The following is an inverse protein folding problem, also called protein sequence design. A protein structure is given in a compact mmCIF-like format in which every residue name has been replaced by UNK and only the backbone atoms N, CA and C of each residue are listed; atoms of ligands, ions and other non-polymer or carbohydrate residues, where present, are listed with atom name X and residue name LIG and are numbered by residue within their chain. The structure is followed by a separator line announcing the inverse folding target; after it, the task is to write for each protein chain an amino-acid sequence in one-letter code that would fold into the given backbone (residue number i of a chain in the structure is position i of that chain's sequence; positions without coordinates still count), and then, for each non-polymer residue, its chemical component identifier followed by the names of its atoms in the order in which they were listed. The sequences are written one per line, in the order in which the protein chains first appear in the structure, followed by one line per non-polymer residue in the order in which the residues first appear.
data_IF_076717694002
#
_entry.id   IF_076717694002
#
_cell.length_a   1.000
_cell.length_b   1.000
_cell.length_c   1.000
_cell.angle_alpha   90.00
_cell.angle_beta   90.00
_cell.angle_gamma   90.00
#
_symmetry.space_group_name_H-M   'P 1'
#
loop_
_entity.id
_entity.type
_entity.pdbx_description
1 polymer ?
#
# COMPACT_ATOMS: atom_id res chain seq x y z
N UNK A 1 -14.84 63.50 46.39
CA UNK A 1 -15.66 63.22 47.25
C UNK A 1 -15.36 61.40 46.65
N UNK A 2 -14.37 60.60 47.03
CA UNK A 2 -14.18 59.76 48.10
C UNK A 2 -15.84 59.24 48.52
N UNK A 3 -15.72 57.51 48.45
CA UNK A 3 -15.67 56.98 49.42
C UNK A 3 -14.88 55.42 49.19
N UNK A 4 -14.14 54.60 49.99
CA UNK A 4 -13.66 53.76 49.99
C UNK A 4 -14.41 52.78 51.05
N UNK A 5 -14.34 51.61 50.95
CA UNK A 5 -14.68 50.50 51.80
C UNK A 5 -13.95 49.22 51.40
N UNK A 6 -12.76 48.73 51.82
CA UNK A 6 -11.98 47.86 52.47
C UNK A 6 -13.05 46.88 52.81
N UNK A 7 -12.53 45.35 52.76
CA UNK A 7 -12.73 44.26 54.21
C UNK A 7 -12.85 42.76 53.05
N UNK A 8 -12.18 41.73 53.09
CA UNK A 8 -11.43 41.50 53.99
C UNK A 8 -11.18 39.66 53.75
N UNK A 9 -9.64 39.12 53.53
CA UNK A 9 -9.57 37.74 52.83
C UNK A 9 -9.87 36.58 53.84
N UNK A 10 -10.20 35.53 53.39
CA UNK A 10 -10.34 34.04 53.20
C UNK A 10 -9.64 33.55 52.70
N UNK A 11 -8.64 32.90 52.28
CA UNK A 11 -8.27 32.09 51.00
C UNK A 11 -8.84 30.17 51.11
N UNK A 12 -8.72 29.44 50.23
CA UNK A 12 -8.70 28.20 50.21
C UNK A 12 -7.68 27.89 48.85
N UNK A 13 -7.25 26.82 49.27
CA UNK A 13 -6.53 25.78 48.10
C UNK A 13 -8.03 24.81 47.95
N UNK A 14 -8.56 24.74 46.84
CA UNK A 14 -8.99 22.93 46.52
C UNK A 14 -8.67 22.56 45.25
N UNK A 15 -7.74 21.97 45.30
CA UNK A 15 -7.57 20.48 45.24
C UNK A 15 -8.96 19.62 44.75
N UNK A 16 -7.96 19.36 43.71
CA UNK A 16 -9.27 18.15 42.50
C UNK A 16 -8.66 16.83 42.69
N UNK A 17 -9.11 16.47 44.39
CA UNK A 17 -9.55 14.91 44.46
C UNK A 17 -10.91 14.26 43.51
N UNK A 18 -10.33 13.55 42.91
CA UNK A 18 -11.26 12.23 41.98
C UNK A 18 -12.77 12.55 42.05
N UNK A 19 -13.08 12.26 40.81
CA UNK A 19 -14.72 12.40 40.26
C UNK A 19 -14.08 11.22 39.56
N UNK A 20 -14.40 9.87 39.72
CA UNK A 20 -14.72 8.65 39.16
C UNK A 20 -15.13 8.44 37.53
N UNK A 21 -13.70 8.02 36.85
CA UNK A 21 -13.98 7.18 35.71
C UNK A 21 -14.78 6.38 35.83
N UNK A 22 -15.66 6.25 35.11
CA UNK A 22 -16.97 5.14 35.05
C UNK A 22 -16.85 4.96 33.26
N UNK A 23 -15.94 3.67 33.15
CA UNK A 23 -16.15 3.25 31.95
C UNK A 23 -16.68 3.09 30.41
N UNK A 24 -15.74 4.41 30.30
CA UNK A 24 -16.39 4.16 28.66
C UNK A 24 -15.30 3.52 28.00
N UNK A 25 -15.74 2.21 27.30
CA UNK A 25 -15.30 1.46 26.19
C UNK A 25 -13.50 2.22 25.53
N UNK A 26 -12.84 1.36 25.61
CA UNK A 26 -11.42 1.14 25.08
C UNK A 26 -11.93 0.51 24.08
N UNK A 27 -12.16 1.02 22.73
CA UNK A 27 -12.48 0.34 21.72
C UNK A 27 -10.97 0.13 21.67
N UNK A 28 -10.59 -1.54 21.75
CA UNK A 28 -9.60 -2.01 21.04
C UNK A 28 -10.03 -2.20 19.32
N UNK A 29 -9.12 -1.44 18.94
CA UNK A 29 -8.93 -1.31 17.54
C UNK A 29 -9.43 -2.85 16.57
N UNK A 30 -10.58 -2.66 16.11
CA UNK A 30 -11.11 -4.13 15.44
C UNK A 30 -9.59 -4.89 15.01
N UNK A 31 -10.14 -6.32 15.41
CA UNK A 31 -8.72 -7.34 15.54
C UNK A 31 -9.40 -7.61 13.55
N UNK A 32 -9.35 -6.90 12.58
CA UNK A 32 -9.23 -6.81 11.05
C UNK A 32 -7.69 -8.03 11.15
N UNK A 33 -7.64 -8.97 10.48
CA UNK A 33 -6.86 -9.51 9.67
C UNK A 33 -6.66 -8.68 9.35
N UNK A 34 -5.01 -8.11 8.48
CA UNK A 34 -4.17 -7.88 7.43
C UNK A 34 -5.10 -8.68 5.95
N UNK A 35 -5.86 -7.87 5.50
CA UNK A 35 -6.08 -8.75 4.19
C UNK A 35 -4.58 -8.97 3.51
N UNK A 36 -4.16 -10.59 3.42
CA UNK A 36 -2.85 -10.55 2.97
C UNK A 36 -3.25 -11.16 1.49
N UNK A 37 -2.84 -10.18 0.71
CA UNK A 37 -2.71 -10.77 -1.19
C UNK A 37 -1.79 -11.94 -0.77
N UNK A 38 -2.43 -12.63 -2.30
CA UNK A 38 -1.12 -13.47 -2.52
C UNK A 38 -0.27 -13.26 -3.02
N UNK A 39 1.07 -13.87 -3.43
CA UNK A 39 2.12 -13.76 -4.33
C UNK A 39 1.13 -13.45 -5.62
N UNK A 40 0.26 -13.84 -6.46
CA UNK A 40 -0.43 -13.57 -7.70
C UNK A 40 -1.61 -12.79 -7.10
N UNK A 41 -2.59 -11.89 -8.45
CA UNK A 41 -3.56 -11.37 -7.72
C UNK A 41 -4.18 -11.55 -8.61
N UNK A 42 -5.88 -11.50 -8.85
CA UNK A 42 -6.63 -11.16 -9.94
C UNK A 42 -7.10 -9.94 -10.10
N UNK A 43 -7.76 -9.13 -11.03
CA UNK A 43 -7.32 -8.05 -11.81
C UNK A 43 -8.12 -7.23 -10.69
N UNK A 44 -9.27 -7.79 -10.13
CA UNK A 44 -10.29 -6.98 -9.10
C UNK A 44 -9.36 -7.40 -7.67
N UNK A 45 -8.15 -8.29 -6.98
CA UNK A 45 -7.24 -7.75 -6.56
C UNK A 45 -6.24 -6.51 -6.35
N UNK A 46 -5.88 -6.41 -8.06
CA UNK A 46 -5.22 -4.97 -8.05
C UNK A 46 -6.14 -3.69 -7.70
N UNK A 47 -7.21 -4.18 -8.48
CA UNK A 47 -8.40 -2.91 -8.84
C UNK A 47 -8.66 -2.43 -6.96
N UNK A 48 -8.82 -3.35 -5.66
CA UNK A 48 -8.84 -3.06 -4.77
C UNK A 48 -7.90 -2.51 -3.83
N UNK A 49 -6.49 -3.41 -4.69
CA UNK A 49 -5.24 -2.56 -3.85
C UNK A 49 -5.13 -1.01 -4.46
N UNK A 50 -4.87 -0.85 -5.39
CA UNK A 50 -5.35 0.75 -6.11
C UNK A 50 -6.22 1.51 -5.50
N UNK A 51 -7.11 1.31 -5.41
CA UNK A 51 -8.43 2.07 -4.50
C UNK A 51 -8.08 2.44 -3.00
N UNK A 52 -7.71 1.38 -2.61
CA UNK A 52 -7.16 1.30 -0.92
C UNK A 52 -6.32 1.80 -0.69
N UNK A 53 -5.00 2.53 -1.84
CA UNK A 53 -4.02 3.26 -1.98
C UNK A 53 -4.51 4.81 -2.24
N UNK A 54 -5.60 4.97 -2.87
CA UNK A 54 -5.61 6.34 -3.14
C UNK A 54 -6.78 7.37 -1.98
N UNK A 55 -7.09 6.27 -1.40
CA UNK A 55 -8.03 6.67 -0.35
C UNK A 55 -6.68 7.08 1.05
N UNK A 56 -5.73 6.20 1.17
CA UNK A 56 -4.76 6.12 2.06
C UNK A 56 -3.88 7.61 1.97
N UNK A 57 -3.70 8.13 -0.07
CA UNK A 57 -3.06 9.27 -0.24
C UNK A 57 -3.67 10.69 -0.14
N UNK A 58 -5.14 10.54 0.12
CA UNK A 58 -6.19 11.58 0.41
C UNK A 58 -5.86 11.54 1.91
N UNK A 59 -5.61 10.45 2.61
CA UNK A 59 -5.92 10.78 4.30
C UNK A 59 -6.90 10.40 4.69
N UNK A 60 -7.93 9.82 4.09
CA UNK A 60 -9.28 9.01 4.64
C UNK A 60 -9.33 7.73 4.46
N UNK A 61 -10.23 7.58 5.80
CA UNK A 61 -10.53 5.83 6.31
C UNK A 61 -10.44 5.35 4.92
N UNK A 62 -10.01 4.08 4.32
CA UNK A 62 -10.50 3.17 3.39
C UNK A 62 -11.70 2.22 4.03
N UNK A 63 -12.50 2.46 2.78
CA UNK A 63 -14.01 1.62 3.05
C UNK A 63 -13.44 -0.31 3.39
N UNK A 64 -14.50 0.08 4.16
CA UNK A 64 -14.67 -1.92 4.23
C UNK A 64 -14.64 -2.31 2.85
N UNK A 65 -15.57 -2.03 1.88
CA UNK A 65 -16.34 -2.22 0.59
C UNK A 65 -16.34 -0.56 -0.24
N UNK A 66 -15.85 -1.26 -1.51
CA UNK A 66 -16.13 -0.22 -2.43
C UNK A 66 -16.68 -0.52 -3.28
N UNK A 67 -17.50 0.70 -3.84
CA UNK A 67 -18.88 0.94 -4.59
C UNK A 67 -18.22 -0.17 -6.28
N UNK A 68 -19.39 -0.68 -7.08
CA UNK A 68 -19.15 -1.80 -7.85
C UNK A 68 -18.42 -0.93 -8.85
N UNK A 69 -18.70 0.11 -9.36
CA UNK A 69 -18.42 1.01 -10.43
C UNK A 69 -17.13 1.31 -10.17
N UNK A 70 -16.78 1.73 -8.83
CA UNK A 70 -15.30 2.43 -8.40
C UNK A 70 -14.46 1.13 -9.00
N UNK A 71 -14.69 -0.19 -8.63
CA UNK A 71 -13.89 -1.60 -8.78
C UNK A 71 -13.72 -1.45 -10.26
N UNK A 72 -15.18 -1.45 -10.79
CA UNK A 72 -15.09 -1.44 -12.54
C UNK A 72 -14.28 -0.65 -13.39
N UNK A 73 -14.27 0.44 -12.52
CA UNK A 73 -13.13 1.48 -13.74
C UNK A 73 -11.59 1.28 -12.73
N UNK A 74 -11.41 0.72 -11.94
CA UNK A 74 -9.87 0.57 -11.46
C UNK A 74 -9.31 -0.50 -12.17
N UNK A 75 -10.16 -1.71 -12.34
CA UNK A 75 -10.37 -2.73 -13.61
C UNK A 75 -9.62 -2.41 -14.88
N UNK A 76 -10.73 -1.56 -15.62
CA UNK A 76 -10.36 -0.98 -17.14
C UNK A 76 -8.94 -0.08 -16.83
N UNK A 77 -8.49 0.63 -15.76
CA UNK A 77 -7.21 0.64 -15.56
C UNK A 77 -5.75 -0.27 -15.50
N UNK A 78 -6.13 -1.30 -14.60
CA UNK A 78 -5.32 -2.48 -14.44
C UNK A 78 -5.47 -2.67 -16.54
N UNK A 79 -6.13 -2.86 -16.95
CA UNK A 79 -6.21 -3.59 -18.54
C UNK A 79 -5.49 -2.82 -19.36
N UNK A 80 -5.87 -1.33 -18.87
CA UNK A 80 -5.11 -0.05 -19.61
C UNK A 80 -3.45 0.03 -19.57
N UNK A 81 -3.23 -0.49 -17.92
CA UNK A 81 -1.21 -0.73 -17.82
C UNK A 81 -1.09 -2.17 -18.23
N UNK A 82 -2.04 -2.65 -18.66
CA UNK A 82 -1.16 -4.30 -19.36
C UNK A 82 -0.99 -3.94 -20.75
N UNK A 83 -1.98 -3.13 -21.47
CA UNK A 83 -1.78 -2.73 -22.46
C UNK A 83 -0.72 -1.93 -23.14
N UNK A 84 -0.41 -1.03 -22.17
CA UNK A 84 0.39 -0.13 -22.29
C UNK A 84 1.69 -0.69 -21.44
N UNK A 85 2.20 -2.41 -21.24
CA UNK A 85 2.98 -2.98 -21.30
C UNK A 85 3.78 -2.59 -19.77
N UNK A 86 2.79 -1.32 -18.67
CA UNK A 86 3.45 -1.30 -17.40
C UNK A 86 3.43 -2.07 -16.69
N UNK A 87 2.58 -3.18 -16.61
CA UNK A 87 2.30 -4.72 -15.97
C UNK A 87 2.26 -5.70 -16.79
N UNK A 88 2.26 -6.94 -16.00
CA UNK A 88 1.93 -8.14 -17.06
C UNK A 88 1.12 -9.19 -16.22
N UNK A 89 0.30 -10.06 -16.82
CA UNK A 89 -0.49 -11.28 -16.56
C UNK A 89 -0.13 -12.78 -16.88
N UNK A 90 -0.29 -13.64 -16.29
CA UNK A 90 -0.37 -15.02 -16.80
C UNK A 90 -1.26 -15.52 -16.20
N UNK A 91 -2.17 -15.91 -17.38
CA UNK A 91 -3.46 -16.48 -17.51
C UNK A 91 -4.35 -15.41 -16.30
N UNK A 92 -4.51 -14.23 -16.63
CA UNK A 92 -5.06 -13.34 -15.93
C UNK A 92 -4.87 -13.08 -14.38
N UNK A 93 -3.83 -13.56 -13.77
CA UNK A 93 -3.16 -13.39 -12.75
C UNK A 93 -1.75 -12.42 -12.91
N UNK A 94 -1.73 -11.29 -11.54
CA UNK A 94 -1.13 -10.21 -11.92
C UNK A 94 -0.03 -10.80 -10.77
N UNK A 95 1.34 -10.32 -11.29
CA UNK A 95 2.37 -10.98 -9.69
C UNK A 95 2.27 -9.84 -8.63
N UNK A 96 2.06 -9.87 -7.67
CA UNK A 96 2.02 -8.48 -6.59
C UNK A 96 3.27 -7.77 -6.48
N UNK A 97 4.68 -8.25 -6.96
CA UNK A 97 5.49 -7.49 -7.20
C UNK A 97 6.03 -6.43 -8.02
N UNK A 98 4.64 -6.99 -8.70
CA UNK A 98 4.82 -5.62 -10.10
C UNK A 98 4.10 -4.12 -9.37
N UNK A 99 3.33 -4.50 -8.43
CA UNK A 99 2.63 -2.59 -7.71
C UNK A 99 3.27 -2.81 -6.62
N UNK A 100 3.48 -1.33 -6.35
CA UNK A 100 3.82 -0.50 -4.96
C UNK A 100 2.76 -0.86 -3.53
N UNK A 101 3.17 -0.17 -2.67
CA UNK A 101 2.19 -0.24 -1.40
C UNK A 101 0.77 0.52 -1.57
N UNK A 102 0.96 1.47 -2.65
CA UNK A 102 -0.26 1.87 -3.06
C UNK A 102 -1.19 1.10 -3.86
N UNK A 103 -0.86 0.34 -4.89
CA UNK A 103 -1.17 -0.92 -6.07
C UNK A 103 -0.76 0.06 -7.14
N UNK A 104 -0.21 0.53 -7.36
CA UNK A 104 0.31 1.54 -8.80
C UNK A 104 1.63 0.55 -9.47
N UNK A 105 1.68 0.67 -10.42
CA UNK A 105 2.62 0.11 -11.34
C UNK A 105 3.63 0.74 -10.84
N UNK A 106 4.80 -0.50 -10.55
CA UNK A 106 6.34 -0.29 -9.95
C UNK A 106 7.27 -0.15 -10.75
N UNK A 107 7.45 1.23 -11.06
CA UNK A 107 8.65 1.97 -11.94
C UNK A 107 9.42 0.85 -11.99
N UNK A 108 10.53 0.38 -11.31
CA UNK A 108 11.68 -0.29 -11.50
C UNK A 108 10.93 -1.72 -12.25
N UNK A 109 9.63 -2.39 -12.18
CA UNK A 109 9.21 -3.45 -13.28
C UNK A 109 8.61 -2.92 -14.37
N UNK A 110 8.15 -1.85 -14.51
CA UNK A 110 7.88 -1.29 -15.85
C UNK A 110 9.16 -0.86 -16.70
N UNK A 111 10.24 -0.60 -16.19
CA UNK A 111 11.98 -0.65 -16.58
C UNK A 111 11.97 -2.18 -17.07
N UNK A 112 11.65 -2.84 -16.43
CA UNK A 112 12.36 -3.72 -16.75
C UNK A 112 11.68 -4.62 -17.62
N UNK A 113 10.47 -4.34 -17.79
CA UNK A 113 9.59 -5.15 -18.65
C UNK A 113 9.70 -4.49 -20.44
N UNK A 114 10.47 -2.89 -20.21
CA UNK A 114 10.82 -2.52 -21.67
C UNK A 114 11.78 -3.16 -22.13
N UNK A 115 12.87 -3.50 -21.31
CA UNK A 115 14.18 -4.46 -21.33
C UNK A 115 13.87 -5.35 -21.99
N UNK A 116 13.15 -6.48 -21.31
CA UNK A 116 12.56 -7.84 -21.61
C UNK A 116 11.64 -8.34 -23.07
N UNK A 117 11.13 -7.27 -23.11
CA UNK A 117 10.09 -6.99 -23.69
C UNK A 117 9.05 -8.26 -23.74
N UNK A 118 7.72 -8.54 -24.63
CA UNK A 118 6.33 -8.16 -24.04
C UNK A 118 5.80 -9.96 -24.86
N UNK A 119 6.72 -10.34 -25.94
CA UNK A 119 6.71 -11.30 -26.89
C UNK A 119 6.53 -12.45 -26.26
N UNK A 120 6.65 -13.25 -24.99
CA UNK A 120 6.91 -14.04 -24.11
C UNK A 120 6.64 -13.79 -22.41
N UNK A 121 5.30 -13.65 -22.26
CA UNK A 121 5.12 -13.11 -21.01
C UNK A 121 5.46 -14.36 -19.73
N UNK A 122 5.83 -15.41 -20.26
CA UNK A 122 6.42 -16.53 -19.38
C UNK A 122 7.32 -16.63 -18.82
N UNK A 123 8.45 -16.22 -20.12
CA UNK A 123 9.48 -15.84 -19.91
C UNK A 123 10.22 -14.81 -19.11
N UNK A 124 9.49 -13.55 -19.03
CA UNK A 124 9.31 -12.81 -17.97
C UNK A 124 8.92 -12.92 -16.29
N UNK A 125 8.17 -13.75 -16.44
CA UNK A 125 7.40 -13.91 -15.19
C UNK A 125 9.01 -15.60 -15.01
N UNK A 126 9.15 -16.22 -15.51
CA UNK A 126 10.43 -17.05 -15.06
C UNK A 126 11.74 -16.15 -14.77
N UNK A 127 12.05 -14.96 -15.41
CA UNK A 127 13.18 -14.08 -15.09
C UNK A 127 13.01 -13.87 -13.89
N UNK A 128 11.80 -13.41 -13.19
CA UNK A 128 11.60 -12.73 -11.83
C UNK A 128 11.83 -13.57 -10.70
N UNK A 129 11.58 -15.18 -11.41
CA UNK A 129 10.98 -16.19 -10.24
C UNK A 129 12.06 -17.07 -10.07
N UNK A 130 13.44 -16.83 -11.32
CA UNK A 130 14.45 -17.96 -11.13
C UNK A 130 15.86 -17.13 -10.40
N UNK A 131 16.53 -18.10 -9.58
CA UNK A 131 18.00 -17.47 -9.28
C UNK A 131 18.81 -16.82 -10.01
N UNK A 132 19.27 -15.76 -9.80
CA UNK A 132 19.97 -15.06 -11.12
C UNK A 132 21.46 -14.63 -10.24
N UNK A 133 22.65 -15.37 -11.02
CA UNK A 133 23.92 -15.36 -11.06
C UNK A 133 24.40 -14.15 -10.69
N UNK A 134 23.98 -13.37 -11.49
CA UNK A 134 24.59 -11.56 -11.23
C UNK A 134 24.04 -11.29 -9.85
N UNK A 135 22.78 -11.76 -9.52
CA UNK A 135 22.41 -11.44 -8.39
C UNK A 135 22.60 -12.07 -6.86
N UNK A 136 24.00 -12.68 -6.89
CA UNK A 136 24.16 -13.70 -6.33
C UNK A 136 23.44 -15.14 -5.93
N UNK A 137 22.58 -15.12 -6.81
CA UNK A 137 21.67 -16.53 -6.87
C UNK A 137 20.43 -15.96 -6.21
N UNK A 138 20.29 -14.79 -5.80
CA UNK A 138 18.80 -14.31 -5.19
C UNK A 138 18.14 -14.30 -6.45
N UNK A 139 16.20 -14.45 -6.33
CA UNK A 139 15.28 -14.14 -7.45
C UNK A 139 15.32 -13.22 -7.48
N UNK A 140 15.05 -12.01 -8.63
CA UNK A 140 14.99 -10.28 -9.23
C UNK A 140 13.75 -10.14 -8.22
N UNK A 141 12.84 -10.65 -7.91
CA UNK A 141 11.41 -10.30 -7.17
C UNK A 141 11.41 -9.98 -5.78
N UNK A 142 12.29 -10.88 -5.22
CA UNK A 142 12.62 -10.48 -3.74
C UNK A 142 13.46 -9.46 -3.58
N UNK A 143 14.90 -9.40 -4.49
CA UNK A 143 15.15 -7.79 -4.49
C UNK A 143 14.73 -6.58 -4.57
N UNK A 144 13.36 -6.57 -5.58
CA UNK A 144 12.59 -5.61 -5.83
C UNK A 144 12.94 -4.59 -4.78
N UNK A 145 12.02 -4.91 -3.36
CA UNK A 145 11.56 -4.15 -2.62
C UNK A 145 12.82 -3.32 -1.88
N UNK A 146 14.13 -3.60 -1.72
CA UNK A 146 15.18 -3.02 -1.29
C UNK A 146 16.38 -2.80 -2.05
N UNK A 147 17.40 -3.24 -3.30
CA UNK A 147 17.96 -3.17 -4.48
C UNK A 147 17.73 -3.36 -5.45
N UNK A 148 16.35 -2.80 -5.91
CA UNK A 148 15.78 -2.13 -7.87
C UNK A 148 16.58 -2.01 -8.39
N UNK A 149 17.52 -1.36 -8.17
CA UNK A 149 18.67 -1.02 -9.09
C UNK A 149 19.77 -2.21 -9.36
N UNK A 150 19.94 -3.15 -8.33
CA UNK A 150 20.71 -4.76 -8.90
C UNK A 150 19.92 -5.09 -9.83
N UNK A 151 18.90 -5.22 -9.41
CA UNK A 151 17.65 -5.84 -10.58
C UNK A 151 17.80 -5.66 -12.35
N UNK A 152 17.62 -4.15 -12.20
CA UNK A 152 18.12 -3.80 -13.37
C UNK A 152 19.38 -3.77 -14.00
N UNK A 153 20.01 -3.19 -13.09
CA UNK A 153 21.72 -3.60 -13.79
C UNK A 153 21.85 -5.62 -14.33
N UNK A 154 20.89 -6.52 -13.32
CA UNK A 154 21.46 -7.72 -13.82
C UNK A 154 20.20 -8.10 -15.34
N UNK A 155 19.63 -7.31 -15.85
CA UNK A 155 19.06 -7.07 -17.09
C UNK A 155 20.34 -7.17 -18.16
N UNK A 156 21.03 -5.85 -18.03
CA UNK A 156 22.24 -5.71 -19.23
C UNK A 156 22.92 -6.79 -19.42
N UNK A 157 22.70 -7.94 -18.50
CA UNK A 157 23.95 -8.87 -18.83
C UNK A 157 22.96 -10.52 -18.87
N UNK A 158 21.94 -10.22 -19.13
CA UNK A 158 20.69 -11.22 -19.40
C UNK A 158 20.60 -11.83 -20.65
#
# INVERSE_FOLDING_TARGET
MSESAVLGGIGSRVSWGSVAFRHGMRQDPPKTKPRTFSAWLSAEDVAHLLLSGEFLDAGVPVPRKFAPQAVASAISSVERWTREGRIFAIHDLYPRYQFDSRGRPYPPVERALAVLGSAELLRVGNWFATPNVHLGGRRPQELLPTAPGEVLRALEHS
#
